data_IF_279858530211
#
_entry.id   IF_279858530211
#
_cell.length_a   1.000
_cell.length_b   1.000
_cell.length_c   1.000
_cell.angle_alpha   90.00
_cell.angle_beta   90.00
_cell.angle_gamma   90.00
#
_symmetry.space_group_name_H-M   'P 1'
#
loop_
_entity.id
_entity.type
_entity.pdbx_description
1 polymer ?
#
# COMPACT_ATOMS: atom_id res chain seq x y z
N UNK A 1 -15.41 -42.90 1.87
CA UNK A 1 -14.17 -43.22 1.14
C UNK A 1 -14.24 -42.51 -0.23
N UNK A 2 -12.56 -41.79 -0.53
CA UNK A 2 -12.58 -40.58 -1.58
C UNK A 2 -12.15 -41.64 -2.73
N UNK A 3 -13.27 -41.89 -3.85
CA UNK A 3 -12.89 -41.91 -5.42
C UNK A 3 -11.76 -42.05 -6.18
N UNK A 4 -10.49 -42.53 -6.10
CA UNK A 4 -9.39 -42.42 -6.91
C UNK A 4 -9.82 -41.90 -7.86
N UNK A 5 -11.27 -42.17 -9.14
CA UNK A 5 -11.39 -41.64 -10.09
C UNK A 5 -11.88 -40.16 -9.92
N UNK A 6 -12.10 -39.76 -9.21
CA UNK A 6 -13.15 -38.41 -8.61
C UNK A 6 -11.20 -37.16 -8.51
N UNK A 7 -10.54 -38.43 -7.54
CA UNK A 7 -9.49 -37.81 -7.28
C UNK A 7 -8.51 -37.28 -9.08
N UNK A 8 -8.22 -38.14 -9.48
CA UNK A 8 -7.48 -38.32 -11.18
C UNK A 8 -8.06 -37.66 -11.97
N UNK A 9 -9.47 -37.20 -11.77
CA UNK A 9 -10.27 -36.44 -13.02
C UNK A 9 -10.29 -34.91 -12.37
N UNK A 10 -10.05 -34.61 -11.10
CA UNK A 10 -9.97 -33.56 -10.44
C UNK A 10 -8.19 -32.83 -11.06
N UNK A 11 -7.17 -33.80 -10.30
CA UNK A 11 -6.08 -33.49 -11.28
C UNK A 11 -6.02 -33.13 -12.51
N UNK A 12 -6.32 -33.59 -13.70
CA UNK A 12 -6.23 -34.18 -14.69
C UNK A 12 -7.45 -32.85 -15.50
N UNK A 13 -8.41 -31.49 -14.34
CA UNK A 13 -8.63 -30.46 -14.63
C UNK A 13 -7.81 -29.49 -14.54
N UNK A 14 -6.97 -29.86 -13.64
CA UNK A 14 -5.76 -28.76 -13.52
C UNK A 14 -4.23 -29.21 -14.34
N UNK A 15 -4.28 -29.85 -15.03
CA UNK A 15 -3.19 -30.65 -16.45
C UNK A 15 -2.11 -31.09 -15.41
N UNK A 16 -2.27 -31.41 -14.29
CA UNK A 16 -1.21 -32.62 -13.23
C UNK A 16 -1.87 -33.84 -13.63
N UNK A 17 -0.84 -34.50 -14.20
CA UNK A 17 -0.82 -36.14 -13.97
C UNK A 17 0.16 -36.77 -12.65
N UNK A 18 -0.44 -37.68 -11.98
CA UNK A 18 0.47 -38.47 -11.31
C UNK A 18 0.73 -39.94 -11.37
N UNK A 19 2.11 -40.08 -10.57
CA UNK A 19 2.69 -41.51 -11.10
C UNK A 19 1.68 -42.17 -9.99
N UNK A 20 1.54 -43.88 -9.95
CA UNK A 20 0.67 -44.82 -9.97
C UNK A 20 0.39 -44.56 -7.91
N UNK A 21 2.16 -44.35 -7.66
CA UNK A 21 2.51 -43.91 -6.11
C UNK A 21 2.11 -43.17 -5.32
N UNK A 22 1.98 -41.92 -6.22
CA UNK A 22 1.95 -40.68 -5.81
C UNK A 22 0.68 -40.87 -5.18
N UNK A 23 -0.31 -41.47 -6.45
CA UNK A 23 -1.73 -41.71 -6.16
C UNK A 23 -2.00 -42.46 -4.90
N UNK A 24 -1.87 -43.18 -4.74
CA UNK A 24 -1.45 -44.13 -3.58
C UNK A 24 -1.81 -43.53 -2.23
N UNK A 25 -0.56 -42.91 -2.02
CA UNK A 25 0.25 -42.24 -0.94
C UNK A 25 -1.32 -41.13 -0.74
N UNK A 26 -1.44 -40.12 -1.99
CA UNK A 26 -2.76 -38.76 -1.79
C UNK A 26 -4.02 -39.74 -1.29
N UNK A 27 -4.14 -40.50 -1.73
CA UNK A 27 -5.94 -41.64 -1.49
C UNK A 27 -5.28 -41.62 0.17
N UNK A 28 -4.60 -42.34 0.27
CA UNK A 28 -4.16 -42.89 2.16
C UNK A 28 -4.00 -41.45 3.37
N UNK A 29 -3.65 -40.06 2.64
CA UNK A 29 -3.69 -39.45 3.20
C UNK A 29 -4.88 -38.51 3.15
N UNK A 30 -5.69 -38.16 2.10
CA UNK A 30 -7.18 -37.76 1.74
C UNK A 30 -7.81 -38.74 3.11
N UNK A 31 -7.93 -39.96 3.56
CA UNK A 31 -8.48 -40.96 4.05
C UNK A 31 -8.23 -41.13 5.48
N UNK A 32 -6.94 -41.16 5.72
CA UNK A 32 -6.44 -40.74 7.34
C UNK A 32 -6.83 -39.35 8.16
N UNK A 33 -6.90 -38.17 6.97
CA UNK A 33 -6.89 -36.89 7.67
C UNK A 33 -8.20 -35.92 6.98
N UNK A 34 -9.37 -36.13 7.94
CA UNK A 34 -10.67 -35.75 7.24
C UNK A 34 -10.70 -34.00 7.03
N UNK A 35 -9.69 -33.49 7.96
CA UNK A 35 -9.28 -32.34 7.14
C UNK A 35 -8.51 -31.37 6.00
N UNK A 36 -7.99 -32.78 5.47
CA UNK A 36 -7.57 -31.94 4.40
C UNK A 36 -8.43 -32.25 2.94
N UNK A 37 -8.36 -30.88 2.04
CA UNK A 37 -9.17 -31.16 1.23
C UNK A 37 -8.44 -31.12 0.50
N UNK A 38 -8.85 -32.04 -1.43
CA UNK A 38 -8.27 -32.26 -1.94
C UNK A 38 -7.66 -30.87 -3.15
N UNK A 39 -8.80 -29.96 -2.77
CA UNK A 39 -8.57 -28.95 -3.79
C UNK A 39 -7.30 -27.77 -3.20
N UNK A 40 -7.17 -28.09 -2.08
CA UNK A 40 -5.94 -27.41 -0.85
C UNK A 40 -4.71 -28.31 -1.57
N UNK A 41 -4.69 -29.27 -1.37
CA UNK A 41 -3.68 -30.42 -2.08
C UNK A 41 -3.67 -30.03 -3.55
N UNK A 42 -4.18 -29.94 -4.07
CA UNK A 42 -3.68 -29.30 -5.46
C UNK A 42 -3.56 -28.08 -5.78
N UNK A 43 -3.75 -26.88 -4.78
CA UNK A 43 -3.22 -26.03 -5.06
C UNK A 43 -2.03 -25.66 -4.62
N UNK A 44 -1.65 -26.62 -3.41
CA UNK A 44 -0.26 -26.42 -3.10
C UNK A 44 0.99 -27.37 -4.17
N UNK A 45 0.23 -28.54 -4.54
CA UNK A 45 0.99 -28.98 -5.73
C UNK A 45 1.17 -28.03 -7.14
N UNK A 46 0.43 -27.25 -7.32
CA UNK A 46 0.63 -26.13 -8.64
C UNK A 46 1.40 -25.04 -7.91
N UNK A 47 1.66 -24.71 -6.61
CA UNK A 47 2.74 -23.37 -6.10
C UNK A 47 4.04 -24.19 -5.73
N UNK A 48 3.78 -25.42 -5.59
CA UNK A 48 5.30 -26.42 -5.09
C UNK A 48 6.58 -26.49 -6.30
N UNK A 49 5.15 -27.00 -7.12
CA UNK A 49 5.67 -27.20 -8.59
C UNK A 49 5.96 -25.83 -9.20
N UNK A 50 7.74 -25.34 -9.20
CA UNK A 50 8.08 -24.64 -9.47
C UNK A 50 8.18 -24.63 -10.88
N UNK A 51 7.31 -23.58 -11.51
CA UNK A 51 7.37 -23.12 -13.27
C UNK A 51 8.66 -23.39 -13.49
N UNK A 52 9.60 -23.15 -12.87
CA UNK A 52 10.64 -23.27 -13.52
C UNK A 52 11.69 -24.48 -13.99
N UNK A 53 11.46 -24.94 -13.23
CA UNK A 53 11.79 -26.72 -13.03
C UNK A 53 11.33 -27.93 -13.49
N UNK A 54 10.25 -27.83 -14.17
CA UNK A 54 9.50 -28.83 -15.05
C UNK A 54 9.77 -28.97 -16.54
N UNK A 55 10.22 -30.53 -16.73
CA UNK A 55 10.34 -31.33 -18.30
C UNK A 55 9.27 -31.93 -18.23
N UNK A 56 7.92 -32.14 -17.36
CA UNK A 56 6.95 -32.51 -17.78
C UNK A 56 5.57 -32.17 -16.56
N UNK A 57 4.62 -32.56 -17.22
CA UNK A 57 3.26 -32.39 -16.18
C UNK A 57 2.93 -33.19 -15.28
N UNK A 58 4.27 -34.64 -14.98
CA UNK A 58 3.42 -35.43 -14.14
C UNK A 58 4.27 -35.23 -12.95
N UNK A 59 3.12 -35.08 -12.19
CA UNK A 59 3.80 -35.46 -10.43
C UNK A 59 4.32 -36.23 -9.56
N UNK A 60 6.05 -36.42 -9.22
CA UNK A 60 6.43 -37.61 -8.67
C UNK A 60 5.91 -37.64 -7.17
N UNK A 61 6.09 -38.98 -6.62
CA UNK A 61 6.08 -39.26 -5.23
C UNK A 61 6.41 -38.25 -3.96
N UNK A 62 7.68 -38.04 -4.50
CA UNK A 62 8.64 -36.74 -3.60
C UNK A 62 8.05 -35.05 -3.41
N UNK A 63 7.37 -35.13 -5.26
CA UNK A 63 6.82 -33.53 -5.13
C UNK A 63 5.73 -33.64 -4.41
N UNK A 64 4.97 -34.91 -3.95
CA UNK A 64 3.65 -34.72 -3.75
C UNK A 64 4.27 -34.05 -2.14
N UNK A 65 4.83 -35.35 -1.87
CA UNK A 65 5.61 -35.34 -0.17
C UNK A 65 6.01 -33.96 -0.21
N UNK A 66 6.76 -33.37 -0.76
CA UNK A 66 7.34 -31.80 -0.30
C UNK A 66 5.70 -30.73 -0.27
N UNK A 67 4.81 -31.07 -1.57
CA UNK A 67 3.42 -30.48 -0.97
C UNK A 67 2.62 -30.60 -0.07
N UNK A 68 2.66 -31.44 0.09
CA UNK A 68 2.08 -32.27 1.53
C UNK A 68 2.63 -31.62 2.40
N UNK A 69 3.87 -32.19 3.00
CA UNK A 69 4.69 -31.45 3.80
C UNK A 69 4.16 -29.60 4.11
N UNK A 70 4.25 -28.92 3.19
CA UNK A 70 4.13 -27.53 3.19
C UNK A 70 2.86 -27.37 3.57
N UNK A 71 1.76 -27.69 3.03
CA UNK A 71 0.52 -27.81 3.50
C UNK A 71 -0.12 -28.53 5.10
N UNK A 72 0.45 -29.42 5.41
CA UNK A 72 0.47 -30.20 6.72
C UNK A 72 1.13 -29.21 7.71
N UNK A 73 2.29 -28.34 7.54
CA UNK A 73 3.04 -27.62 8.15
C UNK A 73 2.34 -25.95 8.13
N UNK A 74 2.33 -25.95 7.18
CA UNK A 74 1.45 -24.29 7.33
C UNK A 74 -0.26 -24.62 7.71
N UNK A 75 -0.60 -25.64 7.62
CA UNK A 75 -1.91 -25.91 8.85
C UNK A 75 -1.31 -25.84 9.87
N UNK A 76 -0.80 -26.69 10.82
CA UNK A 76 -0.58 -26.63 11.75
C UNK A 76 -0.21 -25.84 12.37
N UNK A 77 0.32 -24.64 11.95
CA UNK A 77 0.77 -22.71 12.02
C UNK A 77 -0.11 -22.23 11.50
N UNK A 78 -0.88 -22.57 10.41
CA UNK A 78 -2.43 -21.87 10.08
C UNK A 78 -3.21 -22.37 10.50
N UNK A 79 -3.74 -22.84 11.95
CA UNK A 79 -4.90 -22.84 12.12
C UNK A 79 -5.23 -20.94 12.18
N UNK A 80 -6.22 -20.98 11.06
CA UNK A 80 -6.54 -19.32 10.77
C UNK A 80 -7.13 -19.37 11.39
N UNK A 81 -6.55 -18.51 13.11
CA UNK A 81 -7.39 -18.27 14.45
C UNK A 81 -8.08 -16.87 13.91
N UNK A 82 -9.37 -16.69 13.96
CA UNK A 82 -10.29 -15.99 13.59
C UNK A 82 -9.50 -14.34 14.35
N UNK A 83 -8.66 -14.60 15.47
CA UNK A 83 -8.49 -13.39 15.78
C UNK A 83 -6.67 -13.82 15.73
N UNK A 84 -6.12 -13.08 15.34
CA UNK A 84 -4.27 -12.85 15.11
C UNK A 84 -4.06 -11.73 16.32
N UNK A 85 -3.24 -11.95 17.23
CA UNK A 85 -2.49 -10.58 17.88
C UNK A 85 -1.14 -10.24 17.09
N UNK A 86 -0.78 -9.74 16.60
CA UNK A 86 0.80 -9.54 16.18
C UNK A 86 1.48 -8.78 17.31
N UNK A 87 2.18 -9.29 17.45
CA UNK A 87 3.17 -8.58 18.56
C UNK A 87 3.88 -6.82 17.85
N UNK A 88 4.30 -5.86 18.46
CA UNK A 88 4.54 -4.53 17.98
C UNK A 88 6.04 -4.72 17.60
N UNK A 89 6.58 -5.17 18.30
CA UNK A 89 7.95 -5.76 18.21
C UNK A 89 8.65 -6.44 16.68
N UNK A 90 7.18 -7.47 16.38
CA UNK A 90 7.77 -8.30 15.33
C UNK A 90 7.45 -7.77 14.20
N UNK A 91 6.43 -7.00 14.27
CA UNK A 91 6.63 -6.02 12.90
C UNK A 91 7.40 -5.46 11.91
N UNK A 92 7.38 -6.25 10.76
CA UNK A 92 8.41 -5.88 9.85
C UNK A 92 8.52 -4.00 9.10
N UNK A 93 9.39 -3.48 9.49
CA UNK A 93 9.79 -2.53 8.96
C UNK A 93 9.52 -2.30 7.28
N UNK A 94 8.59 -1.64 6.84
CA UNK A 94 8.40 -1.41 5.58
C UNK A 94 9.23 0.04 4.98
N UNK A 95 10.24 0.14 4.05
CA UNK A 95 10.63 1.67 3.67
C UNK A 95 10.00 1.32 2.14
N UNK A 96 9.62 2.70 1.99
CA UNK A 96 9.33 3.03 0.37
C UNK A 96 10.54 3.35 -0.24
N UNK A 97 9.93 3.03 -1.67
CA UNK A 97 11.15 3.54 -2.76
C UNK A 97 10.06 4.58 -3.37
N UNK A 98 11.06 5.69 -3.32
CA UNK A 98 10.12 6.45 -4.64
C UNK A 98 9.89 6.66 -5.98
N UNK A 99 11.12 5.95 -6.49
CA UNK A 99 11.21 5.55 -7.46
C UNK A 99 10.48 4.83 -8.59
N UNK A 100 10.41 3.18 -7.45
CA UNK A 100 9.62 2.02 -8.30
C UNK A 100 8.16 2.38 -7.71
N UNK A 101 7.94 3.41 -6.56
CA UNK A 101 6.35 3.49 -5.38
C UNK A 101 6.34 1.94 -5.31
N UNK A 102 7.28 0.88 -4.87
CA UNK A 102 7.49 -0.21 -4.16
C UNK A 102 7.60 -0.10 -2.51
N UNK A 103 6.77 -0.54 -2.09
CA UNK A 103 7.34 -0.60 -0.03
C UNK A 103 8.24 -2.40 -0.30
N UNK A 104 9.45 -2.60 0.37
CA UNK A 104 10.36 -3.09 0.59
C UNK A 104 10.46 -3.43 2.23
N UNK A 105 10.32 -4.89 2.26
CA UNK A 105 10.31 -5.07 4.22
C UNK A 105 12.03 -5.13 4.27
N UNK A 106 12.32 -4.36 4.86
CA UNK A 106 13.52 -3.93 5.58
C UNK A 106 13.53 -4.90 7.25
N UNK A 107 14.60 -5.90 7.46
CA UNK A 107 14.95 -6.21 8.57
C UNK A 107 15.74 -5.07 9.38
N UNK A 108 15.65 -3.79 10.43
CA UNK A 108 16.42 -3.03 10.86
C UNK A 108 17.18 -3.18 11.93
N UNK A 109 18.55 -3.86 11.84
CA UNK A 109 19.09 -4.05 12.88
C UNK A 109 19.45 -2.95 13.39
N UNK A 110 19.53 -2.01 13.82
CA UNK A 110 19.38 -0.72 14.32
C UNK A 110 18.25 -0.70 15.07
N UNK A 111 17.22 -0.87 15.20
CA UNK A 111 16.04 -0.85 16.07
C UNK A 111 16.44 -1.38 17.55
N UNK A 112 16.26 0.23 18.00
CA UNK A 112 17.10 0.20 19.53
C UNK A 112 15.55 1.30 19.93
N UNK A 113 15.53 0.88 21.57
CA UNK A 113 14.39 1.55 21.91
C UNK A 113 15.42 2.95 22.77
N UNK A 114 16.52 3.01 22.79
CA UNK A 114 17.37 3.88 22.90
C UNK A 114 18.09 4.79 21.86
N UNK A 115 17.37 5.08 20.68
CA UNK A 115 17.96 5.41 19.45
C UNK A 115 18.82 6.75 19.32
N UNK A 116 19.86 6.96 18.27
CA UNK A 116 20.19 8.30 17.98
C UNK A 116 19.20 9.00 17.50
N UNK A 117 19.55 10.51 17.89
CA UNK A 117 18.78 11.80 17.29
C UNK A 117 18.35 11.73 15.56
N UNK A 118 19.09 10.77 14.90
CA UNK A 118 18.97 10.56 13.46
C UNK A 118 17.81 9.89 13.54
N UNK A 119 17.20 8.79 14.24
CA UNK A 119 15.89 8.06 14.40
C UNK A 119 14.90 9.16 14.63
N UNK A 120 15.05 9.94 15.41
CA UNK A 120 13.62 11.15 15.02
C UNK A 120 13.20 11.84 14.23
N UNK A 121 14.11 12.46 13.57
CA UNK A 121 14.91 12.90 12.52
C UNK A 121 13.79 11.91 11.46
N UNK A 122 14.59 10.97 11.19
CA UNK A 122 13.71 9.96 10.25
C UNK A 122 12.62 9.93 10.38
N UNK A 123 12.39 9.49 11.20
CA UNK A 123 10.53 9.25 11.86
C UNK A 123 9.97 10.69 11.30
N UNK A 124 10.49 11.54 11.43
CA UNK A 124 9.28 13.01 11.01
C UNK A 124 9.94 13.02 9.05
N UNK A 125 10.38 12.55 9.53
CA UNK A 125 10.46 12.57 7.60
C UNK A 125 9.38 11.46 7.07
N UNK A 126 10.00 10.36 7.42
CA UNK A 126 8.63 9.36 6.83
C UNK A 126 7.26 9.39 6.98
N UNK A 127 6.87 10.34 8.52
CA UNK A 127 5.85 10.79 8.98
C UNK A 127 4.96 11.67 7.64
N UNK A 128 5.96 12.75 7.19
CA UNK A 128 5.93 13.64 6.28
C UNK A 128 5.52 13.40 4.66
N UNK A 129 6.41 12.48 4.39
CA UNK A 129 6.32 11.56 2.79
C UNK A 129 5.37 11.08 3.12
N UNK A 130 4.92 10.38 3.45
CA UNK A 130 3.52 9.26 3.96
C UNK A 130 2.12 9.90 3.55
N UNK A 131 2.33 11.13 3.85
CA UNK A 131 1.13 11.76 4.23
C UNK A 131 1.00 12.57 3.05
N UNK A 132 2.42 13.54 2.67
CA UNK A 132 2.50 13.74 1.03
C UNK A 132 2.13 13.04 0.27
N UNK A 133 2.52 11.56 0.12
CA UNK A 133 2.16 10.72 -0.87
C UNK A 133 0.47 10.31 -0.68
N UNK A 134 0.13 10.56 0.76
CA UNK A 134 -1.57 10.01 0.34
C UNK A 134 -2.65 11.36 -0.03
N UNK A 135 -1.72 12.39 0.25
CA UNK A 135 -2.45 13.86 -0.23
C UNK A 135 -2.45 14.53 -1.91
N UNK A 136 -0.96 13.78 -2.26
CA UNK A 136 -1.02 13.79 -3.99
C UNK A 136 -1.77 12.90 -4.80
N UNK A 137 -2.17 12.12 -3.60
CA UNK A 137 -3.20 10.69 -4.76
C UNK A 137 -4.57 11.35 -4.74
N UNK A 138 -4.88 11.92 -3.97
CA UNK A 138 -6.51 12.65 -3.46
C UNK A 138 -6.82 12.90 -5.24
N UNK A 139 -7.72 13.23 -5.56
CA UNK A 139 -9.05 13.84 -6.48
C UNK A 139 -8.29 15.38 -6.57
N UNK A 140 -8.34 16.08 -5.45
CA UNK A 140 -8.71 17.20 -5.51
C UNK A 140 -7.18 17.94 -5.56
N UNK A 141 -6.09 16.87 -5.67
CA UNK A 141 -4.79 17.56 -5.74
C UNK A 141 -3.76 16.75 -7.00
N UNK A 142 -4.48 15.41 -7.50
CA UNK A 142 -4.17 15.26 -8.42
C UNK A 142 -4.45 15.40 -9.92
N UNK A 143 -3.64 15.88 -10.57
CA UNK A 143 -3.93 16.44 -11.73
C UNK A 143 -4.93 15.62 -12.71
N UNK A 144 -5.78 16.28 -13.58
CA UNK A 144 -6.72 15.60 -14.14
C UNK A 144 -5.78 14.87 -15.64
N UNK A 145 -5.95 13.17 -15.80
CA UNK A 145 -5.35 12.45 -16.76
C UNK A 145 -5.48 13.55 -18.04
N UNK A 146 -6.55 14.28 -18.42
CA UNK A 146 -6.57 15.03 -20.08
C UNK A 146 -5.35 15.89 -19.94
N UNK A 147 -5.15 16.94 -19.18
CA UNK A 147 -3.87 17.56 -19.15
C UNK A 147 -2.73 17.31 -19.36
N UNK A 148 -2.29 16.43 -20.00
CA UNK A 148 -1.31 15.22 -20.19
C UNK A 148 -0.54 16.29 -21.67
N UNK A 149 -1.17 17.04 -21.95
CA UNK A 149 -0.39 17.44 -23.82
C UNK A 149 -0.71 18.71 -24.25
N UNK A 150 -0.55 19.65 -22.92
CA UNK A 150 -0.23 21.19 -22.94
C UNK A 150 0.24 21.40 -22.07
N UNK A 151 1.95 21.93 -21.92
CA UNK A 151 2.64 22.17 -21.27
C UNK A 151 2.05 23.66 -21.75
N UNK A 152 1.54 24.79 -20.92
CA UNK A 152 1.81 26.05 -20.48
C UNK A 152 0.62 26.68 -19.70
N UNK A 153 0.58 27.51 -18.89
CA UNK A 153 -0.31 29.28 -18.37
C UNK A 153 -0.78 28.80 -17.82
N UNK A 154 0.04 29.49 -15.85
CA UNK A 154 -0.56 30.67 -15.12
C UNK A 154 -2.04 30.88 -15.48
N UNK A 155 -3.29 30.66 -15.04
CA UNK A 155 -4.51 31.51 -14.90
C UNK A 155 -5.06 31.33 -13.60
N UNK A 156 -4.49 32.57 -13.30
CA UNK A 156 -5.48 33.48 -11.90
C UNK A 156 -6.60 33.84 -12.77
N UNK A 157 -7.35 33.90 -11.72
CA UNK A 157 -8.67 34.52 -12.18
C UNK A 157 -9.35 34.79 -13.03
N UNK A 158 -10.59 34.44 -13.15
CA UNK A 158 -11.74 35.65 -13.97
C UNK A 158 -13.28 34.79 -13.36
N UNK A 159 -13.75 35.86 -12.71
CA UNK A 159 -15.51 36.26 -12.36
C UNK A 159 -15.58 36.37 -13.81
N UNK A 160 -16.96 34.99 -14.29
CA UNK A 160 -17.72 35.79 -15.22
C UNK A 160 -19.14 35.27 -15.02
N UNK A 161 -19.94 36.21 -14.49
CA UNK A 161 -21.74 35.83 -14.87
C UNK A 161 -22.12 36.30 -16.19
N UNK A 162 -22.57 35.80 -16.77
CA UNK A 162 -23.97 36.01 -17.85
C UNK A 162 -24.00 34.20 -18.19
N UNK A 163 -25.52 33.97 -17.93
CA UNK A 163 -26.72 32.99 -18.63
C UNK A 163 -26.90 32.07 -18.61
N UNK A 164 -27.30 30.91 -19.02
CA UNK A 164 -28.45 30.01 -18.82
C UNK A 164 -27.61 28.96 -20.41
N UNK A 165 -27.32 27.98 -19.98
CA UNK A 165 -27.54 26.64 -19.69
C UNK A 165 -26.99 25.77 -18.86
N UNK A 166 -27.63 24.92 -18.19
CA UNK A 166 -26.76 23.90 -17.00
C UNK A 166 -26.65 22.36 -17.64
N UNK A 167 -25.02 22.43 -17.85
CA UNK A 167 -24.25 21.25 -18.25
C UNK A 167 -23.09 21.22 -16.91
N UNK A 168 -23.35 20.30 -16.18
CA UNK A 168 -22.52 20.76 -15.22
C UNK A 168 -20.59 20.14 -16.05
N UNK A 169 -19.91 21.15 -16.81
CA UNK A 169 -18.51 20.86 -17.02
C UNK A 169 -18.09 21.08 -15.53
N UNK A 170 -17.61 20.04 -14.77
CA UNK A 170 -16.89 20.07 -13.96
C UNK A 170 -15.56 20.59 -14.12
N UNK A 171 -15.34 21.87 -13.95
CA UNK A 171 -14.25 22.72 -14.00
C UNK A 171 -13.48 22.07 -12.36
N UNK A 172 -12.74 20.86 -13.03
CA UNK A 172 -12.05 20.41 -11.49
C UNK A 172 -10.78 21.05 -11.58
N UNK A 173 -10.96 22.07 -10.29
CA UNK A 173 -9.84 22.70 -10.17
C UNK A 173 -8.92 21.87 -9.33
N UNK A 174 -7.71 21.66 -9.87
CA UNK A 174 -6.80 20.84 -8.86
C UNK A 174 -6.10 21.52 -8.22
N UNK A 175 -6.26 21.61 -7.10
CA UNK A 175 -5.58 22.65 -6.17
C UNK A 175 -4.02 22.52 -5.72
N UNK A 176 -2.92 22.29 -6.42
CA UNK A 176 -1.66 22.57 -6.63
C UNK A 176 -0.93 23.21 -5.51
N UNK A 177 -0.16 22.16 -4.96
CA UNK A 177 0.40 22.22 -3.45
C UNK A 177 1.73 22.31 -3.97
N UNK A 178 2.21 23.77 -3.39
CA UNK A 178 3.55 24.12 -3.26
C UNK A 178 4.17 23.91 -2.25
N UNK A 179 5.71 24.19 -2.92
CA UNK A 179 6.79 24.23 -1.59
C UNK A 179 6.68 24.93 -0.56
N UNK A 180 7.35 25.04 0.74
CA UNK A 180 7.60 26.57 1.34
C UNK A 180 8.60 27.31 1.11
N UNK A 181 9.91 26.59 0.49
CA UNK A 181 10.79 27.77 0.01
C UNK A 181 10.23 28.14 -1.57
N UNK A 182 9.35 27.72 -2.26
CA UNK A 182 8.56 28.52 -3.68
C UNK A 182 8.06 29.56 -3.28
N UNK A 183 7.39 29.94 -2.17
CA UNK A 183 6.63 31.07 -1.61
C UNK A 183 7.54 32.38 -1.65
N UNK A 184 9.03 32.15 -1.17
CA UNK A 184 9.61 33.54 -1.34
C UNK A 184 9.46 34.39 -3.28
N UNK A 185 9.17 35.13 -2.77
CA UNK A 185 8.78 36.44 -3.83
C UNK A 185 7.55 36.39 -4.40
N UNK A 186 6.70 35.30 -3.87
CA UNK A 186 5.87 35.15 -4.85
C UNK A 186 4.15 35.65 -4.15
N UNK A 187 3.61 36.69 -4.45
CA UNK A 187 2.19 37.50 -3.85
C UNK A 187 1.02 35.82 -4.30
N UNK A 188 0.24 36.21 -3.91
CA UNK A 188 -1.54 35.52 -4.07
C UNK A 188 -1.71 34.41 -3.31
N UNK A 189 -3.10 33.61 -3.23
CA UNK A 189 -2.95 32.47 -2.61
C UNK A 189 -2.30 31.48 -2.94
N UNK A 190 -2.19 30.66 -2.34
CA UNK A 190 -0.71 29.21 -2.19
C UNK A 190 -1.54 28.15 -1.22
N UNK A 191 -1.49 27.11 -1.64
CA UNK A 191 -1.43 25.63 -1.08
C UNK A 191 -0.25 24.82 -0.84
N UNK A 192 -0.04 25.00 0.93
CA UNK A 192 0.95 24.35 1.26
C UNK A 192 0.87 22.99 1.91
N UNK A 193 1.59 22.16 2.22
CA UNK A 193 1.23 21.16 2.94
C UNK A 193 2.73 21.31 4.27
N UNK A 194 2.24 20.86 5.15
CA UNK A 194 3.73 21.01 6.49
C UNK A 194 3.01 20.41 7.70
N UNK A 195 4.06 20.28 8.31
CA UNK A 195 4.05 20.16 9.74
C UNK A 195 3.81 21.20 10.40
N UNK A 196 2.51 21.13 11.18
CA UNK A 196 2.54 22.40 12.26
C UNK A 196 2.79 22.29 13.39
N UNK A 197 3.93 23.26 13.70
CA UNK A 197 4.73 23.47 15.38
C UNK A 197 4.51 25.01 15.86
N UNK A 198 4.84 24.83 17.04
CA UNK A 198 4.97 26.06 17.87
C UNK A 198 6.05 26.17 18.74
N UNK A 199 6.92 27.59 18.40
CA UNK A 199 8.03 27.71 18.63
C UNK A 199 7.45 28.09 20.91
N UNK A 200 9.30 28.73 21.10
CA UNK A 200 9.35 29.12 22.44
C UNK A 200 8.43 30.16 22.77
N UNK A 201 7.88 31.34 21.82
CA UNK A 201 7.14 32.86 21.57
C UNK A 201 5.78 32.40 21.58
N UNK A 202 5.42 30.88 21.37
CA UNK A 202 3.79 30.40 21.12
C UNK A 202 3.78 30.71 20.02
N UNK A 203 4.73 31.09 18.88
CA UNK A 203 4.27 31.38 17.57
C UNK A 203 3.95 30.09 16.79
N UNK A 204 2.99 30.09 16.44
CA UNK A 204 2.35 28.68 15.27
C UNK A 204 3.44 28.89 13.93
N UNK A 205 3.92 27.95 13.37
CA UNK A 205 4.84 27.54 12.10
C UNK A 205 4.60 26.60 11.61
N UNK A 206 4.87 26.49 9.99
CA UNK A 206 4.10 24.81 9.12
C UNK A 206 5.54 24.83 8.60
N UNK A 207 5.63 23.84 8.50
CA UNK A 207 7.47 23.28 8.06
C UNK A 207 7.39 22.28 7.50
N UNK A 208 8.04 22.20 6.51
CA UNK A 208 8.19 21.05 5.02
C UNK A 208 9.45 20.80 4.76
N UNK A 209 9.43 19.54 4.13
CA UNK A 209 11.14 19.34 3.70
C UNK A 209 12.37 20.26 3.41
N UNK A 210 11.65 21.28 3.19
CA UNK A 210 12.09 22.51 2.44
C UNK A 210 13.00 23.63 3.66
N UNK A 211 12.02 24.44 4.08
CA UNK A 211 11.64 25.22 4.96
C UNK A 211 10.74 25.48 5.96
N UNK A 212 10.02 26.42 6.46
CA UNK A 212 9.71 26.95 7.56
C UNK A 212 8.74 28.28 7.59
N UNK A 213 7.67 28.30 8.04
CA UNK A 213 6.81 29.36 7.35
C UNK A 213 6.37 29.87 8.62
N UNK A 214 6.41 31.05 9.23
CA UNK A 214 5.10 31.43 10.22
C UNK A 214 3.92 31.79 10.18
N UNK A 215 2.74 31.76 10.91
CA UNK A 215 1.45 31.65 10.65
C UNK A 215 1.04 32.48 11.62
N UNK A 216 -0.14 33.17 11.05
CA UNK A 216 -1.31 34.43 11.48
C UNK A 216 -2.43 33.49 11.67
N UNK A 217 -3.05 32.69 12.60
CA UNK A 217 -3.92 31.96 13.19
C UNK A 217 -5.09 32.86 13.04
N UNK A 218 -4.65 34.11 13.45
CA UNK A 218 -5.65 34.99 14.18
C UNK A 218 -7.65 34.96 13.12
N UNK A 219 -7.36 34.53 12.12
CA UNK A 219 -8.62 34.55 11.21
C UNK A 219 -8.89 32.96 10.26
N UNK A 220 -7.98 31.88 11.17
CA UNK A 220 -8.01 30.82 10.75
C UNK A 220 -9.40 30.04 11.02
N UNK A 221 -9.99 29.69 9.57
CA UNK A 221 -11.30 28.83 9.57
C UNK A 221 -10.71 27.34 9.00
N UNK A 222 -11.35 26.90 10.03
CA UNK A 222 -10.87 25.14 10.01
C UNK A 222 -12.32 24.35 9.48
N UNK A 223 -11.59 24.00 8.29
CA UNK A 223 -12.80 22.88 7.61
C UNK A 223 -11.96 21.27 7.52
N UNK A 224 -13.24 20.81 8.27
CA UNK A 224 -12.65 19.17 7.96
C UNK A 224 -13.06 18.55 6.80
N UNK A 225 -12.36 18.22 5.62
CA UNK A 225 -12.59 17.18 4.83
C UNK A 225 -12.19 15.99 5.03
N UNK A 226 -12.59 14.86 4.42
CA UNK A 226 -12.89 13.37 4.94
C UNK A 226 -11.51 12.70 5.22
N UNK A 227 -9.99 13.79 4.51
CA UNK A 227 -8.77 13.44 4.77
C UNK A 227 -7.88 14.32 5.16
N UNK A 228 -8.42 15.69 5.34
CA UNK A 228 -7.52 16.75 5.67
C UNK A 228 -8.05 17.80 6.45
N UNK A 229 -7.52 18.67 6.99
CA UNK A 229 -7.57 19.84 7.52
C UNK A 229 -7.64 21.37 6.62
N UNK A 230 -7.96 21.68 5.95
CA UNK A 230 -7.62 22.95 5.07
C UNK A 230 -7.60 24.23 6.09
N UNK A 231 -6.89 25.31 5.81
CA UNK A 231 -6.17 25.80 6.92
C UNK A 231 -6.07 27.13 5.98
N UNK A 232 -6.60 28.43 6.09
CA UNK A 232 -6.79 29.61 5.01
C UNK A 232 -6.26 30.28 5.61
N UNK A 233 -4.78 30.82 5.91
CA UNK A 233 -3.69 31.86 6.83
C UNK A 233 -3.28 32.92 5.91
N UNK A 234 -3.56 34.16 6.02
CA UNK A 234 -2.89 35.05 5.48
C UNK A 234 -1.12 35.38 5.94
N UNK A 235 -0.09 35.60 5.15
CA UNK A 235 1.38 35.79 5.90
C UNK A 235 1.24 37.25 6.07
#
# INVERSE_FOLDING_TARGET
>A
MVDAKQVFRELKLHGLTLHSDALKRLLSELTNQPTLHLDDVVFAIKNSIDRSKLKSSVVSQDALESALDTLLNVSSDNDYQCIQVFNAFDQPKLIFHPSTKTYEVSADPTRKLHASSAHRLSLFRERFSALERRVLRHKSFSKPVAATSSSSRVESFQEVRTTSDPLPLSLTHTEQISRIESLLGVTGMKRVLGMLGQDERQQVYLEDMTSRIYLDISEAVTSCKKIYYDFTCTL
#
